data_IF_030801142171
#
_entry.id   IF_030801142171
#
_cell.length_a   1.000
_cell.length_b   1.000
_cell.length_c   1.000
_cell.angle_alpha   90.00
_cell.angle_beta   90.00
_cell.angle_gamma   90.00
#
_symmetry.space_group_name_H-M   'P 1'
#
loop_
_entity.id
_entity.type
_entity.pdbx_description
1 polymer ?
#
# COMPACT_ATOMS: atom_id res chain seq x y z
N UNK A 1 8.50 12.18 8.23
CA UNK A 1 9.47 11.79 8.58
C UNK A 1 10.42 12.44 8.29
N UNK A 2 11.66 13.03 9.00
CA UNK A 2 13.01 13.68 8.87
C UNK A 2 13.72 13.16 7.71
N UNK A 3 14.83 13.43 6.76
CA UNK A 3 15.51 12.91 6.16
C UNK A 3 16.64 11.81 6.21
N UNK A 4 16.77 11.91 7.74
CA UNK A 4 17.56 11.03 8.51
C UNK A 4 16.78 9.57 8.94
N UNK A 5 15.51 9.81 9.37
CA UNK A 5 14.58 8.72 9.88
C UNK A 5 14.55 7.78 8.63
N UNK A 6 14.40 8.40 7.29
CA UNK A 6 14.83 7.66 5.96
C UNK A 6 15.98 6.83 5.75
N UNK A 7 16.63 7.50 6.10
CA UNK A 7 17.99 6.85 6.15
C UNK A 7 18.59 5.72 6.86
N UNK A 8 17.82 5.82 7.97
CA UNK A 8 17.64 4.85 9.17
C UNK A 8 17.20 3.25 8.72
N UNK A 9 15.40 4.12 8.10
CA UNK A 9 14.86 2.91 7.26
C UNK A 9 15.54 2.06 6.66
N UNK A 10 16.07 2.99 5.48
CA UNK A 10 17.08 2.16 4.32
C UNK A 10 17.92 1.06 4.60
N UNK A 11 18.93 2.04 5.96
CA UNK A 11 20.16 0.76 6.25
C UNK A 11 19.36 -0.14 6.75
N UNK A 12 18.47 0.03 7.79
CA UNK A 12 17.44 -1.41 8.52
C UNK A 12 17.29 -2.10 6.84
N UNK A 13 15.99 -2.14 6.28
CA UNK A 13 15.83 -2.28 5.03
C UNK A 13 16.79 -3.31 4.33
N UNK A 14 17.97 -2.47 4.05
CA UNK A 14 18.83 -3.44 3.73
C UNK A 14 20.18 -4.42 4.26
N UNK A 15 19.91 -4.13 5.46
CA UNK A 15 20.52 -5.04 6.40
C UNK A 15 19.44 -6.55 6.57
N UNK A 16 17.94 -5.87 6.78
CA UNK A 16 17.17 -7.03 6.33
C UNK A 16 17.42 -7.90 5.73
N UNK A 17 17.04 -7.48 4.61
CA UNK A 17 17.73 -8.02 3.31
C UNK A 17 18.85 -9.12 3.24
N UNK A 18 19.80 -8.48 3.26
CA UNK A 18 21.39 -8.91 3.42
C UNK A 18 21.69 -10.24 4.96
N UNK A 19 21.33 -9.75 5.91
CA UNK A 19 21.82 -10.83 6.72
C UNK A 19 20.31 -11.45 7.43
N UNK A 20 19.37 -11.39 6.51
CA UNK A 20 17.95 -11.42 7.11
C UNK A 20 17.72 -11.01 8.53
N UNK A 21 16.04 -10.82 8.45
CA UNK A 21 15.68 -10.05 9.96
C UNK A 21 15.89 -10.34 11.25
N UNK A 22 15.93 -11.61 11.62
CA UNK A 22 16.29 -12.57 13.10
C UNK A 22 17.70 -12.06 13.22
N UNK A 23 18.46 -12.28 12.38
CA UNK A 23 19.72 -11.96 12.77
C UNK A 23 20.71 -10.45 12.66
N UNK A 24 19.70 -9.13 12.27
CA UNK A 24 20.01 -8.05 12.38
C UNK A 24 19.84 -7.18 13.82
N UNK A 25 20.90 -6.66 14.21
CA UNK A 25 20.78 -6.58 15.66
C UNK A 25 20.48 -4.67 15.48
N UNK A 26 19.74 -3.66 16.49
CA UNK A 26 19.56 -2.31 16.42
C UNK A 26 20.90 -1.92 16.67
N UNK A 27 22.35 -2.38 16.75
CA UNK A 27 23.68 -1.66 16.72
C UNK A 27 23.86 -2.02 14.92
N UNK A 28 23.90 -3.02 14.10
CA UNK A 28 23.98 -3.21 12.59
C UNK A 28 23.09 -2.26 11.90
N UNK A 29 22.02 -1.74 12.64
CA UNK A 29 21.25 -0.50 12.04
C UNK A 29 21.97 0.66 12.35
N UNK A 30 22.34 1.15 13.72
CA UNK A 30 22.92 2.37 13.65
C UNK A 30 24.16 2.47 12.94
N UNK A 31 25.37 1.37 13.19
CA UNK A 31 26.48 1.33 12.69
C UNK A 31 26.04 1.74 10.93
N UNK A 32 25.50 0.97 10.45
CA UNK A 32 25.13 0.93 8.69
C UNK A 32 24.56 2.77 8.36
N UNK A 33 23.58 2.89 9.47
CA UNK A 33 22.79 4.12 9.35
C UNK A 33 24.02 5.53 9.40
N UNK A 34 25.04 5.07 9.78
CA UNK A 34 25.75 6.14 10.79
C UNK A 34 25.37 7.15 11.44
N UNK A 35 24.87 6.68 12.26
CA UNK A 35 24.01 7.27 13.65
C UNK A 35 24.73 7.04 15.54
N UNK A 36 24.41 7.96 16.30
CA UNK A 36 24.46 7.73 17.57
C UNK A 36 23.26 6.33 17.61
N UNK A 37 23.23 5.41 18.79
CA UNK A 37 22.39 4.88 19.85
C UNK A 37 21.29 6.16 20.25
N UNK A 38 21.70 7.27 20.51
CA UNK A 38 20.64 8.28 21.05
C UNK A 38 19.58 8.80 20.09
N UNK A 39 20.39 8.66 18.76
CA UNK A 39 19.32 9.12 17.24
C UNK A 39 18.84 8.35 17.42
N UNK A 40 19.05 7.16 17.25
CA UNK A 40 18.30 5.91 16.74
C UNK A 40 17.29 5.70 17.87
N UNK A 41 17.13 5.56 19.00
CA UNK A 41 16.34 5.75 19.99
C UNK A 41 14.89 6.44 19.97
N UNK A 42 15.63 7.69 19.51
CA UNK A 42 14.49 9.09 19.30
C UNK A 42 13.64 8.96 18.14
N UNK A 43 13.88 7.79 16.89
CA UNK A 43 13.11 7.50 16.27
C UNK A 43 12.36 6.22 16.36
N UNK A 44 13.04 5.35 16.61
CA UNK A 44 12.31 4.17 16.31
C UNK A 44 12.91 3.48 18.10
N UNK A 45 11.70 3.29 19.09
CA UNK A 45 11.64 1.86 20.12
C UNK A 45 12.41 0.77 19.77
N UNK A 46 12.51 0.03 18.57
CA UNK A 46 13.01 -1.59 18.23
C UNK A 46 13.12 -1.49 16.97
N UNK A 47 14.00 -2.34 16.70
CA UNK A 47 13.96 -3.28 15.22
C UNK A 47 12.53 -3.59 14.60
N UNK A 48 11.63 -4.17 15.27
CA UNK A 48 10.37 -4.30 15.03
C UNK A 48 9.73 -3.08 14.55
N UNK A 49 9.81 -2.07 15.04
CA UNK A 49 8.91 -0.52 15.06
C UNK A 49 10.17 0.08 13.27
N UNK A 50 10.44 -0.49 13.05
CA UNK A 50 11.56 -0.10 11.53
C UNK A 50 11.39 -0.95 10.62
N UNK A 51 10.67 -2.39 10.50
CA UNK A 51 10.17 -3.10 9.82
C UNK A 51 8.32 -2.56 9.86
N UNK A 52 7.97 -2.54 10.85
CA UNK A 52 6.45 -2.04 10.84
C UNK A 52 6.11 -0.97 9.98
N UNK A 53 7.20 0.60 10.27
CA UNK A 53 7.12 1.14 9.23
C UNK A 53 7.40 1.88 7.83
N UNK A 54 8.45 0.53 7.52
CA UNK A 54 8.66 -0.41 6.31
C UNK A 54 7.62 -0.97 5.42
N UNK A 55 6.85 -1.37 6.01
CA UNK A 55 5.47 -2.60 5.55
C UNK A 55 4.02 -1.11 5.32
N UNK A 56 4.16 -0.54 6.33
CA UNK A 56 3.23 0.68 6.63
C UNK A 56 3.45 1.73 5.37
N UNK A 57 4.26 2.26 4.76
CA UNK A 57 4.85 3.09 3.94
C UNK A 57 4.61 2.50 2.40
N UNK A 58 4.81 1.31 2.06
CA UNK A 58 4.56 0.20 1.43
C UNK A 58 3.58 0.51 0.97
N UNK A 59 2.72 0.14 2.05
CA UNK A 59 1.34 -0.27 2.23
C UNK A 59 0.67 1.07 1.97
N UNK A 60 1.31 2.40 2.36
CA UNK A 60 0.58 3.60 1.85
C UNK A 60 0.75 4.33 0.56
N UNK A 61 1.74 4.03 0.05
CA UNK A 61 2.26 4.35 -1.38
C UNK A 61 1.55 3.30 -2.46
N UNK A 62 1.39 2.08 -2.19
CA UNK A 62 0.63 1.29 -2.69
C UNK A 62 -1.15 1.37 -3.54
N UNK A 63 -1.46 1.71 -1.92
CA UNK A 63 -2.64 2.53 -2.04
C UNK A 63 -2.92 3.79 -2.83
N UNK A 64 -1.97 4.50 -2.72
CA UNK A 64 -1.87 5.75 -3.43
C UNK A 64 -2.49 5.75 -4.84
N UNK A 65 -0.98 5.01 -5.29
CA UNK A 65 -0.77 4.82 -6.77
C UNK A 65 -2.09 3.92 -7.37
N UNK A 66 -2.31 3.14 -6.52
CA UNK A 66 -3.67 2.15 -7.03
C UNK A 66 -5.14 3.10 -7.46
N UNK A 67 -5.16 3.81 -6.47
CA UNK A 67 -6.26 5.03 -6.23
C UNK A 67 -6.63 5.80 -7.48
N UNK A 68 -5.18 6.83 -7.51
CA UNK A 68 -4.77 7.24 -8.41
C UNK A 68 -5.04 6.99 -9.84
N UNK A 69 -4.50 5.75 -10.40
CA UNK A 69 -4.43 5.15 -11.75
C UNK A 69 -6.91 5.39 -11.72
N UNK A 70 -7.25 5.32 -10.82
CA UNK A 70 -8.97 5.47 -11.11
C UNK A 70 -9.70 6.48 -11.53
N UNK A 71 -8.62 7.76 -11.09
CA UNK A 71 -9.29 9.20 -11.22
C UNK A 71 -9.44 9.39 -12.75
N UNK A 72 -10.68 9.75 -13.20
CA UNK A 72 -11.23 10.49 -14.47
C UNK A 72 -11.53 8.72 -15.00
N UNK A 73 -11.36 7.42 -14.56
CA UNK A 73 -11.50 6.04 -15.56
C UNK A 73 -12.41 5.70 -15.02
N UNK A 74 -12.89 4.51 -15.41
CA UNK A 74 -14.37 3.61 -15.27
C UNK A 74 -13.62 2.81 -14.48
N UNK A 75 -14.21 2.53 -13.22
CA UNK A 75 -13.91 1.43 -12.28
C UNK A 75 -14.25 -0.11 -12.59
N UNK A 76 -14.77 -0.33 -13.92
CA UNK A 76 -15.14 -1.19 -14.40
C UNK A 76 -13.89 -1.75 -15.36
N UNK A 77 -12.71 -1.54 -15.73
CA UNK A 77 -11.86 -1.33 -16.67
C UNK A 77 -10.58 -2.24 -16.25
N UNK A 78 -10.77 -3.44 -16.53
CA UNK A 78 -9.86 -4.59 -16.16
C UNK A 78 -8.42 -4.49 -16.71
N UNK A 79 -8.00 -3.13 -17.17
CA UNK A 79 -6.66 -2.68 -18.02
C UNK A 79 -6.22 -1.77 -16.68
N UNK A 80 -7.21 -1.43 -15.91
CA UNK A 80 -6.64 -0.79 -14.69
C UNK A 80 -6.60 -1.52 -13.61
N UNK A 81 -7.18 -2.69 -13.41
CA UNK A 81 -7.12 -3.61 -12.52
C UNK A 81 -5.47 -4.36 -12.37
N UNK A 82 -5.40 -4.45 -13.72
CA UNK A 82 -3.99 -5.05 -14.35
C UNK A 82 -2.70 -3.96 -13.87
N UNK A 83 -2.89 -3.12 -14.12
CA UNK A 83 -2.22 -1.92 -13.98
C UNK A 83 -2.15 -1.89 -11.86
N UNK A 84 -3.00 -1.62 -11.60
CA UNK A 84 -3.14 -2.35 -10.02
C UNK A 84 -2.43 -3.36 -9.40
N UNK A 85 -2.47 -3.66 -10.02
CA UNK A 85 -2.29 -5.46 -9.19
C UNK A 85 -0.37 -5.42 -9.58
N UNK A 86 -0.19 -4.98 -10.91
CA UNK A 86 1.46 -4.51 -11.50
C UNK A 86 2.11 -4.22 -10.50
N UNK A 87 1.70 -3.19 -10.16
CA UNK A 87 2.03 -1.72 -9.20
C UNK A 87 3.08 -2.64 -7.72
N UNK A 88 1.36 -3.38 -7.22
CA UNK A 88 2.09 -4.06 -5.57
C UNK A 88 2.83 -4.78 -6.35
N UNK A 89 3.59 -5.66 -7.36
CA UNK A 89 4.23 -6.77 -7.54
C UNK A 89 5.75 -6.40 -7.36
N UNK A 90 5.44 -5.05 -8.85
CA UNK A 90 6.75 -4.31 -8.60
C UNK A 90 7.23 -3.63 -7.48
N UNK A 91 6.58 -3.17 -6.62
CA UNK A 91 7.05 -2.31 -5.37
C UNK A 91 7.64 -3.32 -4.29
N UNK A 92 6.97 -4.91 -4.33
CA UNK A 92 7.41 -5.52 -3.86
C UNK A 92 8.66 -6.52 -4.17
N UNK A 93 9.12 -6.66 -5.12
CA UNK A 93 9.97 -6.89 -6.06
C UNK A 93 11.40 -5.20 -5.76
N UNK A 94 11.43 -4.37 -6.44
CA UNK A 94 11.69 -3.46 -6.45
C UNK A 94 12.57 -2.81 -4.93
N UNK A 95 11.86 -3.62 -4.04
CA UNK A 95 12.30 -3.12 -2.68
C UNK A 95 12.65 -4.80 -2.03
N UNK A 96 12.66 -5.64 -2.80
CA UNK A 96 12.91 -6.76 -2.58
C UNK A 96 12.47 -7.09 -1.08
N UNK A 97 11.04 -7.39 -0.77
CA UNK A 97 10.32 -7.25 0.15
C UNK A 97 10.01 -8.86 0.81
N UNK A 98 10.25 -9.43 -0.55
CA UNK A 98 9.60 -11.24 -0.46
C UNK A 98 10.80 -11.99 1.09
N UNK A 99 12.03 -12.18 0.69
CA UNK A 99 12.48 -12.31 2.33
C UNK A 99 12.55 -11.95 3.21
N UNK A 100 11.96 -10.84 3.41
CA UNK A 100 11.74 -10.08 4.58
C UNK A 100 10.54 -10.84 5.32
N UNK A 101 9.17 -10.57 4.41
CA UNK A 101 8.20 -11.28 4.70
C UNK A 101 7.89 -12.60 5.57
N UNK A 102 8.77 -13.53 4.34
CA UNK A 102 8.62 -14.79 4.60
C UNK A 102 9.88 -14.97 6.21
N UNK A 103 10.38 -14.75 6.52
CA UNK A 103 11.15 -14.51 7.40
C UNK A 103 10.31 -14.19 8.93
N UNK A 104 9.60 -13.47 8.53
CA UNK A 104 8.62 -12.51 9.59
C UNK A 104 7.33 -13.71 9.77
N UNK A 105 6.94 -14.46 8.63
CA UNK A 105 6.12 -15.78 8.78
C UNK A 105 6.57 -16.54 9.61
N UNK A 106 7.62 -17.37 9.43
CA UNK A 106 8.40 -18.16 10.53
C UNK A 106 8.93 -17.66 11.61
N UNK A 107 8.86 -16.38 11.84
CA UNK A 107 9.31 -15.97 13.09
C UNK A 107 8.52 -16.68 14.36
N UNK A 108 9.11 -16.63 15.82
CA UNK A 108 8.49 -16.32 17.01
C UNK A 108 7.49 -15.39 17.44
N UNK A 109 7.75 -14.02 16.69
CA UNK A 109 7.18 -13.11 17.10
C UNK A 109 5.75 -12.77 16.03
N UNK A 110 4.89 -12.75 17.29
CA UNK A 110 3.27 -12.45 17.51
C UNK A 110 2.51 -11.44 16.49
N UNK A 111 3.08 -10.33 16.73
CA UNK A 111 2.70 -9.09 16.60
C UNK A 111 3.39 -8.76 15.41
N UNK A 112 4.52 -9.14 14.63
CA UNK A 112 4.86 -9.15 13.70
C UNK A 112 4.16 -9.82 12.25
N UNK A 113 3.40 -11.13 12.77
CA UNK A 113 3.31 -12.13 11.72
C UNK A 113 1.89 -11.74 11.89
N UNK A 114 1.03 -10.95 12.75
CA UNK A 114 -0.34 -10.57 12.87
C UNK A 114 -0.16 -9.82 11.92
N UNK A 115 0.62 -8.49 11.97
CA UNK A 115 0.55 -7.22 10.75
C UNK A 115 0.85 -7.73 9.19
N UNK A 116 1.60 -9.06 9.30
CA UNK A 116 1.83 -9.77 7.90
C UNK A 116 0.57 -10.43 7.30
N UNK A 117 0.06 -10.83 8.47
CA UNK A 117 -1.15 -11.26 7.98
C UNK A 117 -2.43 -10.46 7.81
N UNK A 118 -2.40 -9.13 8.66
CA UNK A 118 -3.38 -8.17 7.98
C UNK A 118 -3.46 -7.46 6.85
N UNK A 119 -1.76 -7.52 6.61
CA UNK A 119 -1.51 -6.64 5.56
C UNK A 119 -2.18 -7.80 3.95
N UNK A 120 -1.97 -8.93 4.21
CA UNK A 120 -2.15 -10.14 3.07
C UNK A 120 -4.14 -9.72 3.33
N UNK A 121 -4.90 -10.02 4.28
CA UNK A 121 -6.64 -9.99 4.62
C UNK A 121 -7.03 -8.46 3.54
N UNK A 122 -6.29 -7.75 4.16
CA UNK A 122 -6.57 -6.45 3.28
C UNK A 122 -6.42 -6.27 1.66
N UNK A 123 -5.00 -7.19 1.12
CA UNK A 123 -5.14 -7.05 0.06
C UNK A 123 -6.36 -7.85 -0.97
N UNK A 124 -6.63 -9.50 0.38
CA UNK A 124 -7.45 -10.21 -0.37
C UNK A 124 -9.02 -9.25 -0.46
N UNK A 125 -9.16 -8.93 0.32
CA UNK A 125 -10.28 -7.55 0.73
C UNK A 125 -10.26 -6.64 -0.80
N UNK A 126 -9.70 -5.81 -0.94
CA UNK A 126 -9.19 -4.86 -1.97
C UNK A 126 -9.82 -5.55 -3.23
N UNK A 127 -8.72 -6.76 -3.62
CA UNK A 127 -9.19 -7.80 -4.77
C UNK A 127 -10.20 -8.43 -5.35
N UNK A 128 -11.08 -8.54 -4.00
CA UNK A 128 -12.41 -8.82 -3.97
C UNK A 128 -13.38 -7.81 -4.56
N UNK A 129 -13.17 -6.98 -3.49
CA UNK A 129 -13.97 -5.12 -4.40
C UNK A 129 -14.21 -4.95 -5.56
N UNK A 130 -12.49 -5.31 -5.97
CA UNK A 130 -12.10 -4.57 -7.46
C UNK A 130 -12.80 -6.06 -8.66
N UNK A 131 -12.62 -6.99 -8.32
CA UNK A 131 -13.30 -8.00 -8.94
C UNK A 131 -15.12 -7.74 -9.19
N UNK A 132 -15.44 -7.34 -8.15
CA UNK A 132 -16.90 -7.23 -8.20
C UNK A 132 -17.26 -5.59 -9.04
N UNK A 133 -16.25 -5.03 -8.73
CA UNK A 133 -16.19 -3.58 -9.74
C UNK A 133 -16.35 -4.07 -11.10
N UNK A 134 -15.34 -4.84 -11.54
CA UNK A 134 -15.69 -5.59 -13.15
C UNK A 134 -15.78 -6.35 -13.63
N UNK A 135 -16.34 -7.32 -12.68
CA UNK A 135 -17.17 -8.57 -13.01
C UNK A 135 -18.67 -8.50 -13.22
N UNK A 136 -18.77 -7.56 -12.06
CA UNK A 136 -20.38 -7.10 -11.55
C UNK A 136 -20.76 -8.19 -10.13
N UNK A 137 -22.15 -7.36 -9.81
CA UNK A 137 -22.44 -8.38 -8.68
C UNK A 137 -22.77 -9.63 -8.30
N UNK A 138 -23.21 -10.75 -9.44
CA UNK A 138 -22.97 -12.19 -9.72
C UNK A 138 -21.67 -12.39 -9.01
N UNK A 139 -20.69 -11.68 -8.53
CA UNK A 139 -19.23 -12.52 -8.55
C UNK A 139 -19.41 -11.98 -7.09
N UNK A 140 -20.36 -11.21 -5.90
CA UNK A 140 -20.30 -10.96 -4.42
C UNK A 140 -19.86 -12.25 -3.98
N UNK A 141 -20.44 -13.05 -3.98
CA UNK A 141 -20.70 -14.12 -2.78
C UNK A 141 -19.20 -15.02 -3.01
N UNK A 142 -18.45 -14.95 -4.43
CA UNK A 142 -17.35 -15.70 -4.46
C UNK A 142 -15.75 -15.13 -4.71
N UNK A 143 -16.07 -13.62 -4.50
CA UNK A 143 -14.86 -12.66 -4.72
C UNK A 143 -14.15 -12.94 -3.92
N UNK A 144 -13.99 -13.38 -2.91
CA UNK A 144 -12.84 -13.38 -1.88
C UNK A 144 -12.14 -14.94 -2.02
N UNK A 145 -12.91 -16.00 -2.83
CA UNK A 145 -12.06 -16.98 -2.86
C UNK A 145 -11.43 -16.80 -4.65
N UNK A 146 -12.05 -16.41 -5.42
CA UNK A 146 -11.65 -15.88 -6.62
C UNK A 146 -10.20 -15.01 -6.62
N UNK A 147 -9.98 -14.02 -5.44
CA UNK A 147 -8.95 -12.98 -4.87
C UNK A 147 -7.77 -14.31 -4.15
N UNK A 148 -8.33 -14.91 -3.47
CA UNK A 148 -7.00 -15.93 -3.24
C UNK A 148 -6.63 -17.21 -4.10
N UNK A 149 -7.69 -17.37 -5.61
CA UNK A 149 -6.72 -18.22 -6.24
C UNK A 149 -6.41 -17.19 -7.28
N UNK A 150 -6.47 -15.56 -7.76
CA UNK A 150 -5.75 -15.17 -8.33
C UNK A 150 -4.25 -14.82 -7.51
N UNK A 151 -4.39 -14.16 -6.85
CA UNK A 151 -2.98 -14.30 -5.51
C UNK A 151 -2.54 -15.47 -5.54
N UNK A 152 -2.62 -16.41 -5.51
CA UNK A 152 -2.07 -17.84 -5.45
C UNK A 152 -1.41 -18.06 -6.73
N UNK A 153 -2.31 -18.29 -7.91
CA UNK A 153 -1.73 -18.64 -9.17
C UNK A 153 -0.71 -17.62 -9.49
N UNK A 154 -1.29 -16.34 -10.02
CA UNK A 154 -0.05 -15.33 -9.66
C UNK A 154 1.64 -15.42 -8.83
N UNK A 155 1.61 -15.72 -7.34
CA UNK A 155 2.63 -16.52 -6.90
C UNK A 155 3.29 -17.88 -7.21
N UNK A 156 2.51 -18.58 -7.37
CA UNK A 156 3.24 -19.36 -8.22
C UNK A 156 3.98 -19.81 -9.60
N UNK A 157 3.40 -18.79 -10.15
CA UNK A 157 3.72 -18.32 -11.57
C UNK A 157 4.79 -17.57 -11.66
N UNK A 158 5.00 -16.18 -10.30
CA UNK A 158 6.29 -15.53 -10.54
C UNK A 158 7.42 -16.05 -9.17
N UNK A 159 7.13 -17.45 -8.70
CA UNK A 159 8.42 -18.52 -8.09
C UNK A 159 9.73 -18.15 -8.45
N UNK A 160 10.59 -17.55 -8.09
CA UNK A 160 12.34 -17.56 -8.39
C UNK A 160 12.27 -19.05 -9.20
N UNK A 161 12.10 -20.00 -8.96
CA UNK A 161 12.33 -21.15 -9.42
C UNK A 161 11.75 -21.31 -11.37
N UNK A 162 10.50 -20.63 -11.46
CA UNK A 162 9.89 -20.47 -12.10
C UNK A 162 10.41 -19.07 -13.07
N UNK A 163 10.53 -18.37 -12.59
CA UNK A 163 11.27 -16.93 -13.12
C UNK A 163 12.40 -17.12 -14.21
N UNK A 164 13.14 -17.89 -13.56
CA UNK A 164 14.75 -18.19 -14.09
C UNK A 164 14.67 -18.62 -15.43
N UNK A 165 13.44 -19.38 -16.16
CA UNK A 165 13.21 -20.18 -17.31
C UNK A 165 12.43 -19.32 -18.16
N UNK A 166 11.71 -18.32 -18.02
CA UNK A 166 10.24 -17.77 -18.79
C UNK A 166 10.90 -16.02 -18.75
N UNK A 167 11.39 -15.49 -18.66
CA UNK A 167 11.69 -14.20 -18.16
C UNK A 167 10.28 -13.17 -18.92
N UNK A 168 9.35 -13.81 -18.14
CA UNK A 168 7.86 -13.29 -18.87
C UNK A 168 7.23 -12.07 -17.76
N UNK A 169 7.35 -10.79 -18.02
CA UNK A 169 6.60 -9.37 -17.48
C UNK A 169 5.97 -9.67 -16.32
N UNK A 170 5.68 -9.41 -15.26
CA UNK A 170 4.37 -9.16 -14.31
C UNK A 170 3.31 -8.53 -14.82
N UNK A 171 2.99 -8.04 -15.56
CA UNK A 171 1.49 -7.86 -16.55
C UNK A 171 1.33 -8.72 -17.19
N UNK A 172 2.19 -9.52 -17.94
CA UNK A 172 1.53 -10.99 -19.13
C UNK A 172 1.58 -11.96 -18.03
N UNK A 173 1.45 -12.32 -16.43
CA UNK A 173 1.39 -12.91 -15.60
C UNK A 173 0.09 -12.23 -15.32
N UNK A 174 -0.39 -11.53 -14.66
CA UNK A 174 -1.52 -11.23 -14.28
C UNK A 174 -2.90 -11.21 -15.46
N UNK A 175 -2.19 -10.49 -16.37
CA UNK A 175 -3.16 -10.30 -18.01
C UNK A 175 -3.30 -12.30 -17.91
N UNK A 176 -2.49 -13.10 -18.00
CA UNK A 176 -2.99 -14.43 -18.24
C UNK A 176 -3.85 -15.33 -17.08
N UNK A 177 -3.60 -14.65 -15.40
CA UNK A 177 -4.27 -15.19 -15.13
C UNK A 177 -5.94 -14.54 -14.75
N UNK A 178 -5.85 -13.23 -15.42
CA UNK A 178 -7.05 -12.66 -15.12
C UNK A 178 -8.25 -13.75 -16.24
N UNK A 179 -7.88 -13.80 -17.56
CA UNK A 179 -8.22 -14.60 -18.79
C UNK A 179 -8.82 -15.71 -17.69
N UNK A 180 -8.04 -16.53 -17.01
CA UNK A 180 -8.54 -17.69 -16.64
C UNK A 180 -9.72 -17.34 -15.13
N UNK A 181 -9.08 -16.41 -14.30
CA UNK A 181 -10.43 -16.17 -13.37
C UNK A 181 -11.50 -15.90 -14.05
N UNK A 182 -11.65 -14.65 -15.09
CA UNK A 182 -12.90 -14.40 -16.18
C UNK A 182 -13.97 -16.21 -15.78
N UNK A 183 -13.28 -16.64 -16.36
CA UNK A 183 -14.16 -18.06 -17.12
C UNK A 183 -14.97 -18.47 -15.44
N UNK A 184 -13.23 -18.72 -14.36
CA UNK A 184 -13.57 -19.23 -13.28
C UNK A 184 -14.99 -18.55 -12.34
N UNK A 185 -14.81 -17.08 -12.46
CA UNK A 185 -16.11 -16.46 -11.86
C UNK A 185 -17.64 -16.84 -12.63
N UNK A 186 -17.47 -17.08 -13.61
CA UNK A 186 -18.75 -17.64 -14.26
C UNK A 186 -19.26 -18.57 -13.87
N UNK A 187 -18.75 -19.63 -13.95
CA UNK A 187 -19.11 -20.93 -13.35
C UNK A 187 -19.14 -21.11 -11.93
N UNK A 188 -18.12 -20.78 -11.18
CA UNK A 188 -19.14 -20.33 -10.03
C UNK A 188 -20.30 -19.76 -9.72
N UNK A 189 -19.93 -18.06 -9.83
CA UNK A 189 -21.23 -17.55 -10.21
C UNK A 189 -22.41 -18.31 -10.11
N UNK A 190 -22.36 -18.99 -11.29
CA UNK A 190 -23.51 -19.98 -11.94
C UNK A 190 -24.03 -21.63 -10.84
N UNK A 191 -23.23 -21.82 -10.55
CA UNK A 191 -22.74 -23.18 -9.37
C UNK A 191 -23.12 -22.39 -8.25
N UNK A 192 -23.21 -21.29 -7.94
CA UNK A 192 -23.37 -20.89 -6.55
C UNK A 192 -21.78 -21.71 -5.67
N UNK A 193 -20.64 -21.86 -5.68
CA UNK A 193 -19.64 -22.91 -5.28
C UNK A 193 -18.91 -21.78 -5.18
N UNK A 194 -18.87 -22.00 -3.43
CA UNK A 194 -17.56 -20.91 -3.04
C UNK A 194 -17.13 -21.56 -1.82
N UNK A 195 -15.93 -21.26 -1.38
CA UNK A 195 -15.27 -22.67 -0.38
C UNK A 195 -15.52 -21.79 0.84
N UNK A 196 -14.63 -20.33 1.18
CA UNK A 196 -14.20 -19.64 2.06
C UNK A 196 -15.71 -18.48 2.62
N UNK A 197 -16.62 -18.96 2.75
CA UNK A 197 -17.95 -18.25 2.98
C UNK A 197 -17.94 -17.36 3.57
N UNK A 198 -18.44 -16.11 3.69
CA UNK A 198 -18.08 -14.80 3.86
C UNK A 198 -17.37 -14.04 5.42
N UNK A 199 -18.15 -15.36 6.73
CA UNK A 199 -17.07 -14.88 7.89
C UNK A 199 -15.47 -15.22 8.11
N UNK A 200 -15.16 -15.40 6.59
CA UNK A 200 -13.37 -15.36 6.89
C UNK A 200 -12.60 -13.85 6.94
N UNK A 201 -13.60 -12.92 6.63
CA UNK A 201 -12.72 -12.02 6.12
C UNK A 201 -13.35 -10.05 6.71
N UNK A 202 -14.49 -10.59 7.28
CA UNK A 202 -14.60 -9.37 8.27
C UNK A 202 -14.05 -9.27 9.38
N UNK A 203 -12.47 -8.41 8.71
CA UNK A 203 -11.83 -7.62 9.24
C UNK A 203 -12.55 -6.57 9.74
N UNK A 204 -12.84 -6.64 11.14
CA UNK A 204 -13.03 -5.69 12.08
C UNK A 204 -11.51 -4.91 12.27
N UNK A 205 -11.07 -4.23 10.56
CA UNK A 205 -10.06 -3.05 10.46
C UNK A 205 -10.98 -1.73 11.78
N UNK A 206 -10.62 -1.90 12.69
CA UNK A 206 -11.21 -0.78 13.43
C UNK A 206 -9.23 0.17 13.14
N UNK A 207 -8.93 0.41 11.41
CA UNK A 207 -7.87 0.95 11.02
C UNK A 207 -8.79 2.67 11.70
N UNK A 208 -8.08 3.44 12.60
CA UNK A 208 -8.64 4.39 13.16
C UNK A 208 -8.55 5.55 11.84
N UNK A 209 -9.77 5.38 11.05
CA UNK A 209 -10.15 6.42 9.79
C UNK A 209 -10.03 7.96 10.83
N UNK A 210 -9.46 8.71 10.47
CA UNK A 210 -9.22 10.02 9.99
C UNK A 210 -10.49 10.81 9.93
N UNK A 211 -10.98 11.56 10.95
CA UNK A 211 -12.09 12.86 10.59
C UNK A 211 -11.34 13.98 9.93
N UNK A 212 -12.59 14.43 8.99
CA UNK A 212 -11.60 15.34 7.79
C UNK A 212 -10.92 16.59 8.90
N UNK A 213 -11.58 16.78 9.96
CA UNK A 213 -10.91 17.97 10.86
C UNK A 213 -9.16 17.49 11.14
N UNK A 214 -8.97 15.98 11.45
CA UNK A 214 -7.80 15.46 11.55
C UNK A 214 -6.91 15.57 10.52
N UNK A 215 -7.23 15.10 9.25
CA UNK A 215 -6.50 15.35 8.27
C UNK A 215 -6.31 16.83 8.01
N UNK A 216 -7.20 17.93 8.28
CA UNK A 216 -7.00 19.21 8.05
C UNK A 216 -5.61 19.41 9.08
N UNK A 217 -5.93 19.28 10.01
CA UNK A 217 -4.77 19.79 10.98
C UNK A 217 -3.59 18.92 10.73
N UNK A 218 -3.76 17.83 10.23
CA UNK A 218 -2.07 16.73 9.80
C UNK A 218 -1.57 18.22 8.67
N UNK A 219 -2.25 18.70 7.60
CA UNK A 219 -1.76 19.26 6.73
C UNK A 219 -1.42 20.58 7.12
N UNK A 220 -2.00 20.99 7.70
CA UNK A 220 -1.99 22.32 8.21
C UNK A 220 -0.50 22.33 9.14
N UNK A 221 -0.50 21.38 10.17
CA UNK A 221 1.08 21.28 10.65
C UNK A 221 2.03 21.03 9.77
N UNK A 222 2.07 20.04 8.53
CA UNK A 222 2.69 20.27 7.59
C UNK A 222 3.14 21.17 6.85
N UNK A 223 1.89 22.14 6.46
CA UNK A 223 2.42 23.56 5.62
C UNK A 223 2.95 24.77 6.22
N UNK A 224 2.75 24.33 8.07
CA UNK A 224 3.35 25.41 8.65
C UNK A 224 4.95 25.07 8.65
N UNK A 225 5.35 23.56 8.91
CA UNK A 225 6.29 23.42 9.39
C UNK A 225 7.84 23.69 7.89
N UNK A 226 7.01 23.20 6.65
CA UNK A 226 7.65 23.12 5.06
C UNK A 226 7.25 24.39 4.33
N UNK A 227 7.19 25.46 5.14
CA UNK A 227 5.94 26.33 4.14
C UNK A 227 7.53 27.45 3.19
N UNK A 228 8.49 27.38 4.30
CA UNK A 228 9.95 28.04 3.18
C UNK A 228 10.62 27.47 2.52
N UNK A 229 10.24 25.90 2.07
CA UNK A 229 10.65 24.95 1.40
C UNK A 229 9.48 24.80 0.01
N UNK A 230 8.48 24.78 -0.18
CA UNK A 230 7.77 24.59 -0.70
C UNK A 230 7.93 25.61 -2.23
N UNK A 231 7.28 25.39 -3.09
CA UNK A 231 7.18 26.04 -4.39
C UNK A 231 5.82 27.00 -4.35
N UNK A 232 5.54 27.95 -4.94
CA UNK A 232 4.46 28.63 -5.60
C UNK A 232 3.34 27.58 -5.45
N UNK A 233 3.36 26.88 -6.00
CA UNK A 233 2.60 26.21 -6.90
C UNK A 233 2.14 24.82 -5.46
N UNK A 234 2.75 24.25 -5.04
CA UNK A 234 2.66 22.93 -3.53
C UNK A 234 2.18 23.95 -2.77
N UNK A 235 1.96 25.17 -2.22
CA UNK A 235 1.74 25.96 -1.67
C UNK A 235 -0.19 26.33 -1.88
N UNK A 236 -0.41 26.21 -3.14
CA UNK A 236 -1.40 26.70 -4.11
C UNK A 236 -2.28 25.25 -3.73
N UNK A 237 -1.96 24.03 -4.29
CA UNK A 237 -2.35 22.89 -4.13
C UNK A 237 -2.60 22.65 -2.38
N UNK A 238 -2.11 22.64 -1.71
CA UNK A 238 -2.46 22.52 -0.28
C UNK A 238 -2.57 23.82 0.46
N UNK A 239 -3.22 24.74 0.08
CA UNK A 239 -3.86 25.84 0.36
C UNK A 239 -5.43 25.45 -0.04
N UNK A 240 -5.38 25.26 -1.15
CA UNK A 240 -7.15 25.19 -1.44
C UNK A 240 -7.63 23.31 -1.24
N UNK A 241 -6.31 22.40 -0.81
CA UNK A 241 -7.09 21.20 -0.12
C UNK A 241 -7.36 21.33 1.27
N UNK A 242 -7.09 22.20 1.87
CA UNK A 242 -7.30 23.15 3.05
C UNK A 242 -8.70 23.41 3.30
N UNK A 243 -8.86 24.83 2.50
CA UNK A 243 -10.00 25.50 2.23
C UNK A 243 -11.24 23.89 2.04
N UNK A 244 -10.89 23.02 1.38
CA UNK A 244 -12.18 22.08 0.45
C UNK A 244 -12.26 21.30 1.64
N UNK A 245 -11.39 20.80 2.31
CA UNK A 245 -11.97 19.61 3.57
C UNK A 245 -12.13 20.08 4.80
N UNK A 246 -12.14 22.05 5.00
CA UNK A 246 -13.07 22.80 5.90
C UNK A 246 -14.53 23.04 5.17
N UNK A 247 -14.71 22.82 4.24
CA UNK A 247 -16.03 22.91 4.07
C UNK A 247 -17.41 21.90 5.01
N UNK A 248 -18.26 22.48 5.12
CA UNK A 248 -19.38 21.49 5.02
C UNK A 248 -19.65 20.08 4.66
N UNK A 249 -19.64 20.43 3.23
CA UNK A 249 -19.55 18.97 1.66
C UNK A 249 -18.64 19.76 1.58
N UNK A 250 -17.45 18.83 1.31
CA UNK A 250 -15.94 18.55 0.17
C UNK A 250 -16.66 18.11 -0.94
N UNK A 251 -16.13 18.69 -2.32
CA UNK A 251 -16.45 18.49 -3.09
C UNK A 251 -15.48 17.61 -3.80
N UNK A 252 -16.14 16.06 -3.54
CA UNK A 252 -15.11 14.66 -3.83
C UNK A 252 -14.26 15.11 -4.99
N UNK A 253 -14.66 15.56 -6.41
CA UNK A 253 -14.60 15.54 -7.43
C UNK A 253 -13.02 16.04 -7.86
N UNK A 254 -13.22 17.38 -7.00
CA UNK A 254 -11.97 18.82 -6.87
C UNK A 254 -10.60 18.27 -6.50
N UNK A 255 -11.17 17.78 -5.44
CA UNK A 255 -9.75 17.26 -4.62
C UNK A 255 -9.13 15.83 -5.40
N UNK A 256 -10.06 15.02 -5.91
CA UNK A 256 -9.33 13.90 -7.04
C UNK A 256 -8.76 14.22 -7.82
N UNK A 257 -8.98 15.76 -8.31
CA UNK A 257 -8.23 16.16 -9.71
C UNK A 257 -6.51 17.01 -9.12
N UNK A 258 -6.71 17.64 -7.61
CA UNK A 258 -5.63 18.12 -7.15
C UNK A 258 -4.69 16.75 -6.44
N UNK A 259 -5.43 15.98 -5.72
CA UNK A 259 -4.45 15.08 -4.89
C UNK A 259 -3.53 14.75 -5.76
N UNK A 260 -3.36 13.97 -7.01
CA UNK A 260 -2.98 13.10 -7.10
C UNK A 260 -1.68 14.60 -8.15
N UNK A 261 -1.90 15.73 -8.30
CA UNK A 261 -1.07 16.65 -8.54
C UNK A 261 -0.18 17.01 -7.69
N UNK A 262 -0.62 16.88 -6.24
CA UNK A 262 0.22 16.75 -5.08
C UNK A 262 1.52 16.14 -4.79
N UNK A 263 1.07 14.52 -5.12
CA UNK A 263 1.58 13.80 -5.12
C UNK A 263 2.62 13.22 -5.70
N UNK A 264 2.63 14.20 -7.17
CA UNK A 264 3.36 14.19 -8.37
C UNK A 264 4.83 15.35 -7.53
N UNK A 265 4.31 16.32 -6.62
CA UNK A 265 5.10 17.44 -6.95
C UNK A 265 6.28 16.77 -5.86
N UNK A 266 5.58 16.09 -4.96
CA UNK A 266 6.57 15.80 -4.00
C UNK A 266 7.22 14.45 -4.04
N UNK A 267 6.73 13.63 -4.71
CA UNK A 267 7.52 11.97 -5.53
C UNK A 267 9.26 12.56 -5.61
N UNK A 268 9.86 11.80 -5.10
CA UNK A 268 11.43 11.77 -5.36
C UNK A 268 11.83 12.94 -4.58
N UNK A 269 11.00 13.89 -3.34
CA UNK A 269 11.92 14.79 -3.01
C UNK A 269 12.02 14.22 -1.20
N UNK A 270 12.29 15.35 -0.41
CA UNK A 270 13.03 15.20 0.70
C UNK A 270 11.60 15.27 1.41
N UNK A 271 10.71 15.60 1.06
CA UNK A 271 9.55 15.97 1.77
C UNK A 271 7.84 14.80 1.01
N UNK A 272 8.29 13.78 0.19
CA UNK A 272 7.49 12.71 -0.29
C UNK A 272 6.61 11.74 1.02
N UNK A 273 7.76 11.11 1.84
CA UNK A 273 7.26 10.78 3.24
C UNK A 273 6.73 11.19 3.54
N UNK A 274 6.65 12.35 4.32
CA UNK A 274 5.76 13.56 4.75
C UNK A 274 4.41 13.60 4.69
N UNK A 275 4.20 13.76 3.38
CA UNK A 275 3.14 13.95 2.41
C UNK A 275 2.64 12.62 2.18
N UNK A 276 3.45 11.69 1.70
CA UNK A 276 2.62 10.24 1.85
C UNK A 276 1.44 9.71 2.35
N UNK A 277 1.95 9.71 3.90
CA UNK A 277 0.89 9.14 5.13
C UNK A 277 -0.64 10.78 5.03
N UNK A 278 0.04 11.76 4.87
CA UNK A 278 -1.41 12.67 4.76
C UNK A 278 -1.99 12.78 3.50
N UNK A 279 -1.23 12.05 2.05
CA UNK A 279 -2.24 12.03 0.97
C UNK A 279 -3.04 10.16 0.94
N UNK A 280 -2.51 9.89 1.62
CA UNK A 280 -3.01 8.78 1.97
C UNK A 280 -4.15 8.34 2.77
N UNK A 281 -4.23 9.65 4.00
CA UNK A 281 -5.14 9.41 4.52
C UNK A 281 -6.67 10.50 4.02
N UNK A 282 -6.14 11.63 2.87
CA UNK A 282 -6.78 12.26 2.11
C UNK A 282 -7.87 11.49 1.16
N UNK A 283 -6.75 10.64 0.94
CA UNK A 283 -7.88 9.27 -0.02
C UNK A 283 -8.60 8.30 0.58
N UNK A 284 -8.30 8.07 1.53
CA UNK A 284 -9.34 7.01 2.82
C UNK A 284 -10.19 7.86 3.10
N UNK A 285 -10.43 9.34 2.83
CA UNK A 285 -11.20 10.56 3.48
C UNK A 285 -12.34 10.58 1.98
N UNK A 286 -11.67 10.87 0.88
CA UNK A 286 -12.57 10.59 -0.61
C UNK A 286 -13.24 9.39 -0.76
N UNK A 287 -12.64 8.28 -0.72
CA UNK A 287 -13.24 6.57 -0.39
C UNK A 287 -14.47 6.40 0.18
N UNK A 288 -15.00 7.70 1.35
CA UNK A 288 -16.03 7.64 2.24
C UNK A 288 -17.02 8.76 1.61
N UNK A 289 -16.88 9.72 1.28
CA UNK A 289 -17.76 11.05 0.80
C UNK A 289 -18.45 10.25 -0.92
#
# INVERSE_FOLDING_TARGET
MNSRKKNVLLAAQRLFIEKGFSSTSVQDIIEEAKISKGTFYNYFSSKNECIVAILENVKEETSIKRRELLVQQNDADLNILVEQMTIRMNIYQDQNLYPIIVSIIHSQDLELRDLVKMNYLEEVNWLAKRLVDIFGEQTKDIAVDCSVLVLGMIQQLQHPWIRQYTKVSTEKIIRFVMRRIETIIYEMARTNDSLLKRPCFELNTEEKLLTKDEISKQLESFYLKEINSLKLKEIQMIEYILEELNREQPRKFLLEKIVPSLTEAFTNTSLEHKSTMIIYHIWKFLDRI
#
